data_IF_328867492401
#
_entry.id   IF_328867492401
#
_cell.length_a   1.000
_cell.length_b   1.000
_cell.length_c   1.000
_cell.angle_alpha   90.00
_cell.angle_beta   90.00
_cell.angle_gamma   90.00
#
_symmetry.space_group_name_H-M   'P 1'
#
loop_
_entity.id
_entity.type
_entity.pdbx_description
1 polymer ?
#
# COMPACT_ATOMS: atom_id res chain seq x y z
N UNK A 1 -15.37 -2.28 7.63
CA UNK A 1 -14.34 -2.54 7.90
C UNK A 1 -13.51 -2.28 6.77
N UNK A 2 -12.02 -2.06 7.21
CA UNK A 2 -11.05 -1.02 6.39
C UNK A 2 -10.43 -2.33 5.49
N UNK A 3 -10.46 -2.30 4.06
CA UNK A 3 -9.50 -3.09 3.83
C UNK A 3 -7.99 -3.08 3.95
N UNK A 4 -7.20 -3.82 3.34
CA UNK A 4 -5.86 -3.45 3.24
C UNK A 4 -5.45 -2.48 2.12
N UNK A 5 -6.14 -2.97 0.66
CA UNK A 5 -6.19 -1.80 -0.15
C UNK A 5 -6.25 -0.39 0.43
N UNK A 6 -7.05 0.10 0.57
CA UNK A 6 -7.25 1.43 1.27
C UNK A 6 -6.67 1.84 2.40
N UNK A 7 -6.13 1.19 3.11
CA UNK A 7 -4.98 1.26 4.31
C UNK A 7 -3.60 1.16 3.67
N UNK A 8 -3.16 0.93 2.65
CA UNK A 8 -2.01 0.83 1.47
C UNK A 8 -2.32 2.68 1.19
N UNK A 9 -3.32 2.27 0.54
CA UNK A 9 -3.86 3.83 -0.76
C UNK A 9 -3.53 5.19 0.53
N UNK A 10 -4.11 4.97 1.11
CA UNK A 10 -4.30 6.41 2.21
C UNK A 10 -2.95 6.24 2.79
N UNK A 11 -1.94 5.55 3.47
CA UNK A 11 -0.79 5.44 3.27
C UNK A 11 0.30 6.59 2.11
N UNK A 12 0.13 5.91 1.05
CA UNK A 12 1.13 6.73 0.23
C UNK A 12 0.35 8.14 -0.28
N UNK A 13 -0.83 7.92 -0.07
CA UNK A 13 -1.23 9.63 -0.57
C UNK A 13 -0.93 10.69 0.60
N UNK A 14 -0.87 9.98 2.03
CA UNK A 14 -0.50 10.66 2.73
C UNK A 14 1.22 11.00 3.20
N UNK A 15 2.40 10.08 2.79
CA UNK A 15 3.49 9.92 2.81
C UNK A 15 3.95 10.19 1.53
N UNK A 16 3.49 10.05 0.44
CA UNK A 16 4.02 9.86 -0.90
C UNK A 16 4.58 8.55 -1.23
N UNK A 17 4.67 7.65 -0.44
CA UNK A 17 4.86 6.15 -0.83
C UNK A 17 5.22 5.84 0.15
N UNK A 18 5.38 3.85 0.22
CA UNK A 18 5.08 3.01 1.24
C UNK A 18 6.05 1.99 0.62
N UNK A 19 6.91 1.15 1.83
CA UNK A 19 7.81 0.42 1.82
C UNK A 19 7.23 -0.77 2.07
N UNK A 20 7.56 -2.22 1.99
CA UNK A 20 7.34 -3.34 2.63
C UNK A 20 7.34 -3.78 4.32
N UNK A 21 8.15 -2.84 4.65
CA UNK A 21 8.68 -2.60 6.28
C UNK A 21 7.66 -1.42 6.54
N UNK A 22 7.43 -0.51 6.29
CA UNK A 22 6.34 0.26 6.84
C UNK A 22 5.02 -0.44 6.88
N UNK A 23 4.88 -0.93 5.67
CA UNK A 23 3.47 -1.25 5.53
C UNK A 23 2.98 -2.63 6.32
N UNK A 24 4.28 -3.27 6.66
CA UNK A 24 4.16 -4.48 8.04
C UNK A 24 4.25 -4.06 9.63
N UNK A 25 5.01 -2.74 9.27
CA UNK A 25 5.41 -2.29 11.07
C UNK A 25 4.16 -1.08 11.60
N UNK A 26 3.63 -0.45 10.39
CA UNK A 26 2.30 0.73 10.51
C UNK A 26 1.27 0.10 10.40
N UNK A 27 0.64 -1.17 9.37
CA UNK A 27 -0.29 -1.15 8.92
C UNK A 27 -0.74 -2.72 8.90
N UNK A 28 0.25 -3.57 9.45
CA UNK A 28 0.24 -5.09 9.66
C UNK A 28 0.19 -5.68 8.33
N UNK A 29 0.83 -5.21 7.37
CA UNK A 29 0.14 -5.86 5.95
C UNK A 29 1.34 -6.46 5.29
N UNK A 30 1.50 -8.14 5.32
CA UNK A 30 2.80 -8.63 5.27
C UNK A 30 2.42 -9.24 3.29
N UNK A 31 1.54 -8.43 3.13
CA UNK A 31 1.33 -8.87 1.25
C UNK A 31 1.17 -7.93 0.82
N UNK A 32 2.25 -7.02 1.09
CA UNK A 32 1.75 -5.49 0.01
C UNK A 32 2.11 -5.62 -1.68
N UNK A 33 3.11 -6.59 -2.07
CA UNK A 33 3.40 -6.32 -3.48
C UNK A 33 1.78 -7.20 -3.89
N UNK A 34 1.27 -7.68 -3.51
CA UNK A 34 -0.12 -8.16 -3.97
C UNK A 34 -1.18 -7.32 -3.69
N UNK A 35 -0.59 -6.21 -2.56
CA UNK A 35 -1.74 -5.12 -2.26
C UNK A 35 -1.46 -3.98 -3.81
N UNK A 36 -0.58 -3.84 -3.60
CA UNK A 36 0.08 -2.76 -4.50
C UNK A 36 -0.49 -3.35 -6.27
N UNK A 37 0.15 -4.88 -6.90
CA UNK A 37 -0.84 -4.83 -8.05
C UNK A 37 -1.61 -4.87 -7.84
N UNK A 38 -2.71 -5.18 -7.33
CA UNK A 38 -4.43 -4.61 -7.01
C UNK A 38 -4.75 -3.51 -7.54
N UNK A 39 -4.15 -2.78 -6.53
CA UNK A 39 -4.42 -0.99 -6.61
C UNK A 39 -4.12 -0.65 -8.18
N UNK A 40 -2.99 -1.12 -8.85
CA UNK A 40 -2.37 -0.88 -9.65
C UNK A 40 -3.49 -1.10 -11.12
N UNK A 41 -3.80 -2.65 -10.78
CA UNK A 41 -5.11 -3.19 -11.62
C UNK A 41 -6.27 -2.59 -11.57
N UNK A 42 -6.49 -1.57 -10.32
CA UNK A 42 -7.74 -0.63 -10.19
C UNK A 42 -7.78 0.55 -10.98
N UNK A 43 -6.58 1.17 -11.59
CA UNK A 43 -6.13 2.44 -12.45
C UNK A 43 -5.54 3.28 -10.98
N UNK A 44 -5.05 3.17 -9.95
CA UNK A 44 -4.57 3.65 -9.10
C UNK A 44 -2.66 4.00 -9.34
N UNK A 45 -2.50 5.35 -9.80
CA UNK A 45 -0.70 5.37 -9.77
C UNK A 45 0.00 5.26 -8.49
N UNK A 46 0.82 4.02 -8.70
CA UNK A 46 0.97 3.92 -6.71
C UNK A 46 2.69 3.83 -7.30
N UNK A 47 3.87 4.43 -6.27
CA UNK A 47 4.94 4.38 -6.68
C UNK A 47 4.99 3.80 -5.48
N UNK A 48 6.11 2.30 -5.25
CA UNK A 48 6.88 1.93 -4.21
C UNK A 48 8.66 2.18 -4.38
N UNK A 49 8.76 2.26 -2.86
CA UNK A 49 9.66 2.39 -2.82
C UNK A 49 10.90 1.15 -2.60
N UNK A 50 12.18 1.12 -2.82
CA UNK A 50 12.67 -0.30 -2.91
C UNK A 50 13.79 -0.30 -2.05
#
# INVERSE_FOLDING_TARGET
>A
MASQKKMVLDYIREFGSITPLDAFKDLGVTRLAAVIFELKEDGHDIHTER
#
